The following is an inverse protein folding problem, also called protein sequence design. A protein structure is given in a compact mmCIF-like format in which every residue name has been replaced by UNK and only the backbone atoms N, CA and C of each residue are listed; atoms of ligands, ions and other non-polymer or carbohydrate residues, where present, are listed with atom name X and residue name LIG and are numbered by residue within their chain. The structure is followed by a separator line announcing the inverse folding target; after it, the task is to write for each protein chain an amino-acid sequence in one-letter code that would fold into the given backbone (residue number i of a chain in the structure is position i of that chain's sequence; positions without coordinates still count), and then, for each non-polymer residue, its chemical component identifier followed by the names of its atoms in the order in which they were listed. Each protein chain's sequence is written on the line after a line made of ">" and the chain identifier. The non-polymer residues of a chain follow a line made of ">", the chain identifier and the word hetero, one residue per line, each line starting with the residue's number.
data_IF_724972276830
#
_entry.id   IF_724972276830
#
_cell.length_a   1.000
_cell.length_b   1.000
_cell.length_c   1.000
_cell.angle_alpha   90.00
_cell.angle_beta   90.00
_cell.angle_gamma   90.00
#
_symmetry.space_group_name_H-M   'P 1'
#
loop_
_entity.id
_entity.type
_entity.pdbx_description
1 polymer ?
#
# COMPACT_ATOMS: atom_id res chain seq x y z
N UNK A 1 -51.26 -17.81 7.83
CA UNK A 1 -49.77 -17.85 7.98
C UNK A 1 -49.57 -16.99 6.74
N UNK A 2 -49.61 -16.36 6.41
CA UNK A 2 -48.96 -14.90 5.61
C UNK A 2 -47.55 -14.10 6.23
N UNK A 3 -46.14 -15.12 5.94
CA UNK A 3 -44.83 -14.82 6.38
C UNK A 3 -44.79 -13.72 5.46
N UNK A 4 -44.65 -12.12 5.42
CA UNK A 4 -44.05 -11.22 5.14
C UNK A 4 -42.16 -11.30 5.24
N UNK A 5 -41.58 -11.89 4.34
CA UNK A 5 -40.08 -11.31 3.84
C UNK A 5 -40.18 -9.74 4.09
N UNK A 6 -39.38 -9.43 5.07
CA UNK A 6 -38.28 -7.99 5.15
C UNK A 6 -37.59 -8.11 4.19
N UNK A 7 -37.47 -8.23 3.08
CA UNK A 7 -36.00 -7.86 2.21
C UNK A 7 -35.55 -5.83 3.02
N UNK A 8 -34.25 -6.31 3.58
CA UNK A 8 -34.08 -5.45 4.12
C UNK A 8 -33.19 -4.59 3.03
N UNK A 9 -33.39 -4.13 2.42
CA UNK A 9 -32.39 -3.45 1.40
C UNK A 9 -31.73 -2.24 2.14
N UNK A 10 -30.37 -2.40 2.14
CA UNK A 10 -29.43 -1.69 2.73
C UNK A 10 -29.01 -0.46 2.20
N UNK A 11 -30.24 0.35 1.71
CA UNK A 11 -30.27 2.17 1.31
C UNK A 11 -28.64 2.62 2.06
N UNK A 12 -27.66 2.38 0.92
CA UNK A 12 -26.58 3.48 1.37
C UNK A 12 -27.03 4.67 1.65
N UNK A 13 -26.41 5.07 2.95
CA UNK A 13 -27.62 6.63 3.77
C UNK A 13 -26.90 7.74 2.46
N UNK A 14 -28.26 8.44 2.55
CA UNK A 14 -27.91 9.36 1.58
C UNK A 14 -26.96 10.75 1.90
N UNK A 15 -25.88 10.23 3.05
CA UNK A 15 -25.02 11.21 3.78
C UNK A 15 -23.48 11.32 2.57
N UNK A 16 -23.09 12.47 2.52
CA UNK A 16 -21.68 12.69 2.02
C UNK A 16 -20.47 11.70 2.83
N UNK A 17 -19.65 11.33 1.83
CA UNK A 17 -18.94 10.26 2.66
C UNK A 17 -18.03 11.22 3.71
N UNK A 18 -17.39 10.47 4.23
CA UNK A 18 -16.48 10.87 5.43
C UNK A 18 -15.51 11.75 4.83
N UNK A 19 -14.65 11.21 3.44
CA UNK A 19 -13.43 11.81 2.63
C UNK A 19 -14.25 13.38 2.22
N UNK A 20 -15.42 12.90 1.63
CA UNK A 20 -15.92 14.47 1.44
C UNK A 20 -16.62 15.82 2.12
N UNK A 21 -16.65 14.80 3.60
CA UNK A 21 -16.70 16.29 4.49
C UNK A 21 -15.44 16.63 4.79
N UNK A 22 -14.30 15.88 5.16
CA UNK A 22 -13.19 16.19 5.21
C UNK A 22 -12.75 17.22 4.16
N UNK A 23 -12.67 17.39 2.93
CA UNK A 23 -12.09 17.95 1.46
C UNK A 23 -13.21 19.24 1.46
N UNK A 24 -14.66 19.24 1.99
CA UNK A 24 -15.30 20.63 2.20
C UNK A 24 -15.20 21.07 3.43
N UNK A 25 -14.26 20.75 4.66
CA UNK A 25 -13.90 21.53 6.14
C UNK A 25 -12.79 22.10 5.60
N UNK A 26 -11.74 21.74 4.99
CA UNK A 26 -10.37 22.18 4.96
C UNK A 26 -10.47 23.11 3.35
N UNK A 27 -11.56 22.89 2.09
CA UNK A 27 -11.60 24.15 1.47
C UNK A 27 -12.21 25.30 2.08
N UNK A 28 -13.32 25.07 3.17
CA UNK A 28 -13.73 26.33 3.70
C UNK A 28 -13.23 27.04 5.25
N UNK A 29 -11.90 26.47 5.57
CA UNK A 29 -10.90 27.07 6.57
C UNK A 29 -10.07 27.73 5.53
N UNK A 30 -9.28 27.49 4.92
CA UNK A 30 -8.60 28.06 3.84
C UNK A 30 -7.02 28.32 4.56
N UNK A 31 -7.24 27.44 5.64
CA UNK A 31 -5.62 27.32 6.52
C UNK A 31 -5.51 25.87 6.19
N UNK A 32 -5.88 25.23 6.62
CA UNK A 32 -6.00 23.54 6.38
C UNK A 32 -5.18 22.98 5.00
N UNK A 33 -3.90 23.10 4.60
CA UNK A 33 -3.69 22.07 3.68
C UNK A 33 -3.94 20.41 3.65
N UNK A 34 -4.25 20.25 2.37
CA UNK A 34 -4.91 18.83 2.24
C UNK A 34 -3.60 18.32 1.62
N UNK A 35 -2.94 17.47 2.33
CA UNK A 35 -1.75 16.64 1.65
C UNK A 35 -2.40 15.43 0.76
N UNK A 36 -2.46 15.94 -0.55
CA UNK A 36 -2.92 15.55 -1.45
C UNK A 36 -1.71 14.32 -2.22
N UNK A 37 -2.33 13.31 -1.68
CA UNK A 37 -1.03 12.33 -1.82
C UNK A 37 -0.99 11.81 -3.50
N UNK A 38 -0.35 11.65 -4.40
CA UNK A 38 -0.08 10.96 -5.54
C UNK A 38 -0.62 10.03 -5.42
N UNK A 39 -1.32 9.96 -6.58
CA UNK A 39 -2.20 8.38 -6.92
C UNK A 39 -1.33 6.92 -6.47
N UNK A 40 -1.82 6.16 -6.19
CA UNK A 40 -0.98 4.89 -5.76
C UNK A 40 -0.45 4.06 -6.56
N UNK A 41 -1.27 3.99 -8.05
CA UNK A 41 -0.87 4.10 -9.26
C UNK A 41 0.07 4.13 -9.50
N UNK A 42 1.19 3.10 -10.18
CA UNK A 42 2.85 3.75 -9.80
C UNK A 42 4.02 2.69 -10.13
N UNK A 43 5.20 3.32 -10.20
CA UNK A 43 6.27 2.28 -9.43
C UNK A 43 6.80 3.24 -8.18
N UNK A 44 7.11 2.72 -7.19
CA UNK A 44 7.95 3.21 -5.79
C UNK A 44 9.23 2.24 -5.52
N UNK A 45 9.87 2.88 -5.58
CA UNK A 45 11.26 2.89 -4.70
C UNK A 45 12.11 3.67 -4.16
N UNK A 46 12.95 2.53 -3.44
CA UNK A 46 14.17 3.48 -2.56
C UNK A 46 15.09 4.32 -3.44
N UNK A 47 15.05 5.23 -2.88
CA UNK A 47 15.95 6.44 -3.25
C UNK A 47 17.20 5.82 -2.74
N UNK A 48 17.71 5.39 -1.98
CA UNK A 48 19.38 4.79 -1.50
C UNK A 48 18.77 3.39 -0.47
N UNK A 49 19.82 2.78 -0.13
CA UNK A 49 19.47 1.60 1.16
C UNK A 49 19.08 2.22 1.97
N UNK A 50 18.26 1.53 2.69
CA UNK A 50 16.85 1.29 3.86
C UNK A 50 17.39 0.65 5.11
N UNK A 51 18.39 1.26 5.92
CA UNK A 51 18.85 0.62 6.81
C UNK A 51 17.05 0.57 7.66
N UNK A 52 16.90 -0.55 8.57
CA UNK A 52 15.97 -1.14 9.54
C UNK A 52 16.61 -1.28 10.79
N UNK A 53 15.80 -0.88 12.19
CA UNK A 53 16.35 -1.12 13.12
C UNK A 53 16.48 -3.01 12.85
N UNK A 54 17.96 -3.29 13.41
CA UNK A 54 18.63 -4.71 13.36
C UNK A 54 19.42 -4.37 12.11
N UNK A 55 20.75 -5.66 11.84
CA UNK A 55 21.31 -5.68 10.63
C UNK A 55 20.49 -5.82 9.09
N UNK A 56 19.49 -5.40 9.13
CA UNK A 56 18.84 -5.65 8.01
C UNK A 56 19.35 -3.90 6.69
N UNK A 57 19.59 -4.50 5.75
CA UNK A 57 19.54 -3.73 5.00
C UNK A 57 18.93 -4.00 3.50
N UNK A 58 18.09 -3.49 3.40
CA UNK A 58 17.11 -3.25 1.90
C UNK A 58 17.19 -1.74 1.01
N UNK A 59 16.22 -2.65 -0.54
CA UNK A 59 16.01 -1.97 -1.07
C UNK A 59 14.49 -2.17 -1.81
N UNK A 60 13.39 -1.66 -2.22
CA UNK A 60 12.13 -1.92 -2.08
C UNK A 60 11.85 -1.94 -3.82
N UNK A 61 11.47 -2.25 -4.53
CA UNK A 61 11.12 -1.85 -5.76
C UNK A 61 9.27 -1.99 -5.60
N UNK A 62 8.39 -1.44 -5.72
CA UNK A 62 7.00 -1.68 -5.39
C UNK A 62 6.34 -0.98 -6.69
N UNK A 63 5.44 -1.95 -7.59
CA UNK A 63 4.70 -1.36 -8.77
C UNK A 63 2.86 -1.90 -7.98
N UNK A 64 2.20 -0.83 -8.21
CA UNK A 64 0.82 -0.94 -8.65
C UNK A 64 0.00 -0.76 -9.63
N UNK A 65 -0.78 -1.34 -10.02
CA UNK A 65 -1.58 -1.01 -11.40
C UNK A 65 -2.64 -0.41 -11.19
N UNK A 66 -3.31 0.54 -12.34
CA UNK A 66 -4.44 0.84 -11.82
C UNK A 66 -5.78 -0.13 -12.11
N UNK A 67 -5.32 -1.08 -12.72
CA UNK A 67 -6.26 -2.08 -12.48
C UNK A 67 -6.54 -3.04 -11.11
N UNK A 68 -5.77 -2.29 -10.28
CA UNK A 68 -6.18 -3.54 -8.70
C UNK A 68 -4.96 -4.90 -8.78
N UNK A 69 -3.80 -4.73 -9.66
CA UNK A 69 -3.25 -5.58 -9.47
C UNK A 69 -1.72 -5.08 -8.97
N UNK A 70 -1.00 -5.23 -7.91
CA UNK A 70 0.45 -5.25 -6.93
C UNK A 70 1.73 -6.37 -7.51
N UNK A 71 2.96 -5.63 -7.56
CA UNK A 71 4.06 -6.39 -7.15
C UNK A 71 4.87 -5.54 -6.19
N UNK A 72 5.60 -6.11 -5.14
CA UNK A 72 6.61 -5.99 -3.92
C UNK A 72 7.87 -6.90 -3.96
N UNK A 73 8.70 -5.91 -4.86
CA UNK A 73 9.72 -6.44 -4.50
C UNK A 73 10.96 -6.00 -3.87
N UNK A 74 11.55 -6.61 -2.55
CA UNK A 74 12.52 -6.41 -1.35
C UNK A 74 13.60 -7.21 -2.10
N UNK A 75 14.64 -6.22 -1.81
CA UNK A 75 16.11 -7.28 -1.81
C UNK A 75 16.78 -7.10 -0.59
N UNK A 76 17.16 -7.77 -0.41
CA UNK A 76 17.79 -7.40 1.16
C UNK A 76 19.04 -7.72 0.93
N UNK A 77 20.10 -7.47 1.77
CA UNK A 77 21.71 -6.90 1.59
C UNK A 77 22.19 -7.19 3.52
N UNK A 78 23.78 -7.31 3.14
CA UNK A 78 24.72 -7.77 4.29
C UNK A 78 25.14 -6.43 4.74
N UNK A 79 24.83 -5.07 3.69
CA UNK A 79 25.92 -3.82 4.31
C UNK A 79 24.77 -2.86 3.85
N UNK A 80 25.12 -2.03 4.72
CA UNK A 80 24.35 -0.79 4.41
C UNK A 80 25.06 0.32 3.17
N UNK A 81 25.49 -0.48 2.79
CA UNK A 81 26.15 0.29 0.94
C UNK A 81 24.91 -0.76 0.14
N UNK A 82 24.37 -1.41 0.41
CA UNK A 82 23.56 -2.47 -0.47
C UNK A 82 24.16 -3.07 -1.76
N UNK A 83 25.74 -3.53 -0.95
CA UNK A 83 26.49 -4.06 -2.47
C UNK A 83 26.44 -5.71 -2.03
N UNK A 84 26.48 -5.96 -0.93
CA UNK A 84 26.30 -7.73 -1.39
C UNK A 84 24.78 -7.76 -0.44
N UNK A 85 24.41 -8.75 -2.14
CA UNK A 85 22.78 -9.29 -2.16
C UNK A 85 22.92 -10.53 -0.86
N UNK A 86 21.77 -10.62 -0.25
CA UNK A 86 21.40 -11.74 0.40
C UNK A 86 20.64 -12.61 0.04
N UNK A 87 19.22 -11.98 -0.52
CA UNK A 87 18.45 -12.94 -0.84
C UNK A 87 17.08 -11.65 -1.00
N UNK A 88 16.32 -11.79 -1.92
CA UNK A 88 15.03 -11.27 -2.53
C UNK A 88 13.85 -11.99 -2.06
N UNK A 89 12.89 -10.91 -2.05
CA UNK A 89 11.27 -11.55 -2.25
C UNK A 89 10.82 -11.11 -3.17
N UNK A 90 10.00 -11.65 -4.11
CA UNK A 90 8.70 -11.35 -4.80
C UNK A 90 7.91 -11.40 -4.60
N UNK A 91 6.84 -10.21 -4.22
CA UNK A 91 5.33 -10.55 -3.88
C UNK A 91 4.50 -10.38 -5.05
N UNK A 92 3.60 -11.01 -5.03
CA UNK A 92 2.35 -10.50 -6.37
C UNK A 92 1.25 -10.75 -5.67
N UNK A 93 0.11 -9.88 -6.22
CA UNK A 93 -1.12 -10.17 -5.95
C UNK A 93 -2.50 -9.06 -6.37
N UNK A 94 -3.62 -9.00 -5.74
CA UNK A 94 -4.39 -7.68 -6.21
C UNK A 94 -4.65 -7.58 -4.95
N UNK A 95 -5.10 -6.06 -5.24
CA UNK A 95 -5.21 -4.56 -4.33
C UNK A 95 -6.64 -4.33 -4.44
N UNK A 96 -7.37 -4.13 -3.67
CA UNK A 96 -8.78 -3.04 -3.47
C UNK A 96 -8.13 -1.63 -2.64
N UNK A 97 -8.36 -0.75 -3.14
CA UNK A 97 -8.02 0.64 -2.35
C UNK A 97 -9.36 0.88 -1.71
N UNK A 98 -9.51 0.97 -0.52
CA UNK A 98 -10.49 1.59 0.60
C UNK A 98 -10.86 2.90 0.63
N UNK A 99 -10.16 4.01 -0.12
CA UNK A 99 -10.19 5.34 0.87
C UNK A 99 -8.53 5.94 1.85
N UNK A 100 -8.95 7.04 1.84
CA UNK A 100 -8.03 7.25 3.21
C UNK A 100 -8.01 6.46 4.10
N UNK A 101 -6.42 6.48 4.83
CA UNK A 101 -5.97 5.88 6.10
C UNK A 101 -6.67 6.61 7.19
N UNK A 102 -7.45 5.80 8.25
CA UNK A 102 -8.11 6.44 9.52
C UNK A 102 -6.74 6.41 10.78
N UNK A 103 -6.11 6.05 10.39
CA UNK A 103 -5.40 5.44 11.35
C UNK A 103 -3.80 6.31 11.04
N UNK A 104 -3.25 7.26 9.61
CA UNK A 104 -2.09 7.84 9.78
C UNK A 104 -2.63 9.10 8.73
N UNK A 105 -2.82 10.05 8.48
CA UNK A 105 -2.85 11.22 7.88
C UNK A 105 -1.68 10.78 6.38
N UNK A 106 -2.06 11.14 5.28
CA UNK A 106 -1.26 10.78 3.91
C UNK A 106 -0.77 9.61 3.64
N UNK A 107 -1.64 8.76 4.14
CA UNK A 107 -1.65 7.03 4.30
C UNK A 107 -3.07 7.02 3.29
N UNK A 108 -2.56 5.72 2.55
CA UNK A 108 -4.19 4.61 2.14
C UNK A 108 -4.63 3.79 2.90
N UNK A 109 -5.69 3.34 3.00
CA UNK A 109 -6.39 2.16 3.12
C UNK A 109 -6.08 1.40 2.04
N UNK A 110 -5.49 0.05 2.18
CA UNK A 110 -5.36 -0.96 1.52
C UNK A 110 -5.86 -1.91 1.97
N UNK A 111 -7.01 -3.18 1.10
CA UNK A 111 -7.35 -4.46 1.22
C UNK A 111 -5.95 -5.51 0.06
N UNK A 112 -5.23 -6.13 0.82
CA UNK A 112 -4.59 -6.65 -0.36
C UNK A 112 -4.72 -8.43 0.00
N UNK A 113 -4.79 -8.99 -1.33
CA UNK A 113 -5.08 -9.98 -1.52
C UNK A 113 -3.56 -11.19 -2.10
N UNK A 114 -2.98 -11.60 -1.20
CA UNK A 114 -1.72 -12.56 -2.14
C UNK A 114 -1.54 -13.56 -2.74
N UNK A 115 -1.08 -13.73 -3.39
CA UNK A 115 -1.04 -14.97 -4.70
C UNK A 115 -0.11 -15.35 -4.71
N UNK A 116 1.31 -14.71 -5.16
CA UNK A 116 2.78 -15.70 -5.52
C UNK A 116 3.83 -14.88 -4.63
N UNK A 117 3.88 -16.21 -4.01
CA UNK A 117 5.54 -15.26 -3.07
C UNK A 117 7.01 -16.09 -3.36
N UNK A 118 7.70 -15.66 -3.96
CA UNK A 118 9.20 -15.64 -4.15
C UNK A 118 9.85 -15.77 -3.53
N UNK A 119 10.94 -16.19 -3.28
CA UNK A 119 12.35 -16.34 -2.30
C UNK A 119 13.51 -16.83 -2.88
N UNK A 120 14.50 -15.46 -3.51
CA UNK A 120 15.79 -16.33 -4.01
C UNK A 120 17.02 -15.77 -3.12
N UNK A 121 17.49 -16.93 -3.32
CA UNK A 121 18.47 -16.52 -2.26
C UNK A 121 19.73 -16.48 -3.52
N UNK A 122 20.95 -15.65 -2.85
CA UNK A 122 22.04 -15.22 -3.14
C UNK A 122 22.95 -15.99 -2.65
N UNK A 123 23.76 -17.36 -3.41
CA UNK A 123 24.86 -17.98 -2.81
C UNK A 123 26.32 -16.54 -2.58
N UNK A 124 26.79 -16.79 -1.65
CA UNK A 124 28.55 -16.02 -1.49
C UNK A 124 29.45 -16.96 -2.21
N UNK A 125 29.52 -17.90 -2.62
CA UNK A 125 30.34 -18.49 -3.03
C UNK A 125 30.69 -18.24 -4.53
N UNK A 126 31.74 -16.72 -4.48
CA UNK A 126 32.43 -16.47 -5.75
C UNK A 126 33.71 -18.12 -5.61
N UNK A 127 33.05 -18.13 -7.07
CA UNK A 127 34.25 -19.32 -8.05
C UNK A 127 35.23 -18.71 -8.24
#
# INVERSE_FOLDING_TARGET
>A
LIATLFLIALTKGIGPSCDEVVQTVAQADKGTVIFEQPPLAGTWVSDRCETRPGPEYILRWHWYSDNGTYSHNTYFYLDDGCSRPLWSRCVKGTYAHRGKSWLMSGSDQLEIFLQEVMIILYSTTMA
#
